data_IF_207872146982
#
_entry.id   IF_207872146982
#
_cell.length_a   1.000
_cell.length_b   1.000
_cell.length_c   1.000
_cell.angle_alpha   90.00
_cell.angle_beta   90.00
_cell.angle_gamma   90.00
#
_symmetry.space_group_name_H-M   'P 1'
#
loop_
_entity.id
_entity.type
_entity.pdbx_description
1 polymer ?
#
# COMPACT_ATOMS: atom_id res chain seq x y z
N UNK A 1 11.59 0.39 18.84
CA UNK A 1 11.55 -0.18 17.56
C UNK A 1 10.84 0.18 16.43
N UNK A 2 11.47 0.62 15.31
CA UNK A 2 10.89 1.05 13.98
C UNK A 2 10.10 -0.79 13.71
N UNK A 3 9.08 -0.46 13.06
CA UNK A 3 8.38 -2.25 12.43
C UNK A 3 9.09 -2.21 11.10
N UNK A 4 10.26 -1.76 10.73
CA UNK A 4 11.23 -2.49 9.90
C UNK A 4 12.31 -2.94 10.52
N UNK A 5 12.62 -2.87 11.72
CA UNK A 5 13.41 -3.86 12.67
C UNK A 5 12.62 -5.09 13.23
N UNK A 6 11.23 -4.82 13.59
CA UNK A 6 10.68 -5.72 13.81
C UNK A 6 10.32 -7.30 12.78
N UNK A 7 9.88 -6.22 11.30
CA UNK A 7 9.78 -7.25 10.24
C UNK A 7 11.43 -8.25 10.23
N UNK A 8 12.37 -6.93 10.28
CA UNK A 8 13.56 -8.10 10.13
C UNK A 8 13.97 -9.48 11.50
N UNK A 9 13.48 -8.98 12.28
CA UNK A 9 13.36 -9.79 13.56
C UNK A 9 12.73 -11.01 13.13
N UNK A 10 11.32 -10.90 12.75
CA UNK A 10 10.50 -11.99 12.47
C UNK A 10 11.20 -12.58 11.65
N UNK A 11 12.09 -12.20 10.14
CA UNK A 11 12.36 -13.11 9.60
C UNK A 11 13.96 -14.24 9.88
N UNK A 12 14.38 -13.62 10.87
CA UNK A 12 15.63 -13.98 11.71
C UNK A 12 14.80 -15.08 12.55
N UNK A 13 13.47 -15.14 12.99
CA UNK A 13 13.11 -15.91 13.87
C UNK A 13 12.36 -17.11 12.98
N UNK A 14 12.56 -16.98 11.60
CA UNK A 14 11.77 -18.06 10.73
C UNK A 14 10.30 -17.55 10.67
N UNK A 15 9.45 -16.47 11.04
CA UNK A 15 8.23 -16.38 11.49
C UNK A 15 7.96 -14.98 10.18
N UNK A 16 8.25 -16.29 9.11
CA UNK A 16 7.21 -15.55 7.82
C UNK A 16 6.27 -14.70 7.16
N UNK A 17 5.70 -15.39 8.03
CA UNK A 17 4.23 -15.31 8.06
C UNK A 17 3.94 -14.14 8.56
N UNK A 18 4.59 -14.27 9.79
CA UNK A 18 4.43 -12.85 10.97
C UNK A 18 4.73 -11.77 10.50
N UNK A 19 6.06 -11.71 9.47
CA UNK A 19 7.19 -10.56 9.58
C UNK A 19 6.34 -10.68 8.25
N UNK A 20 5.83 -10.84 7.50
CA UNK A 20 4.88 -10.44 5.84
C UNK A 20 3.65 -10.00 6.28
N UNK A 21 2.96 -10.47 7.60
CA UNK A 21 1.57 -9.43 8.03
C UNK A 21 1.92 -8.10 8.54
N UNK A 22 2.97 -7.86 9.13
CA UNK A 22 3.78 -6.64 9.50
C UNK A 22 3.60 -5.84 8.49
N UNK A 23 4.85 -6.33 7.68
CA UNK A 23 5.22 -5.51 6.47
C UNK A 23 3.58 -5.43 5.68
N UNK A 24 3.52 -5.80 5.17
CA UNK A 24 1.84 -5.61 4.42
C UNK A 24 1.31 -4.49 5.15
N UNK A 25 0.68 -4.41 6.58
CA UNK A 25 -0.09 -3.72 7.19
C UNK A 25 0.59 -2.43 7.43
N UNK A 26 1.98 -2.00 6.92
CA UNK A 26 2.44 -0.96 7.15
C UNK A 26 2.61 -0.30 5.70
N UNK A 27 2.68 -1.35 4.65
CA UNK A 27 2.11 -0.73 3.40
C UNK A 27 1.30 -0.47 2.16
N UNK A 28 0.31 -1.37 3.25
CA UNK A 28 -1.08 -0.80 2.46
C UNK A 28 -1.91 0.48 2.94
N UNK A 29 -1.17 1.62 3.83
CA UNK A 29 -1.74 2.91 3.42
C UNK A 29 -1.10 3.70 2.84
N UNK A 30 -1.85 4.26 1.90
CA UNK A 30 -1.32 4.99 1.04
C UNK A 30 -2.30 6.34 0.67
N UNK A 31 -1.37 7.55 0.45
CA UNK A 31 -1.54 9.22 0.80
C UNK A 31 -1.75 9.56 -0.85
N UNK A 32 -2.55 9.76 -1.53
CA UNK A 32 -2.69 10.89 -2.85
C UNK A 32 -3.13 11.75 -2.54
N UNK A 33 -1.94 12.67 -2.54
CA UNK A 33 -2.91 14.36 -3.23
C UNK A 33 -2.61 14.47 -4.57
N UNK A 34 -3.77 15.50 -4.83
CA UNK A 34 -3.79 16.01 -6.10
C UNK A 34 -3.83 17.23 -5.97
N UNK A 35 -2.60 18.13 -6.62
CA UNK A 35 -2.78 19.89 -6.12
C UNK A 35 -2.49 20.18 -7.66
N UNK A 36 -3.68 21.51 -7.83
CA UNK A 36 -3.47 21.90 -9.21
C UNK A 36 -2.12 23.16 -8.91
N UNK A 37 -1.38 22.57 -10.01
CA UNK A 37 -0.05 23.53 -10.12
C UNK A 37 -0.01 25.17 -10.71
N UNK A 38 -1.26 25.44 -11.06
CA UNK A 38 -1.52 26.89 -11.45
C UNK A 38 -2.41 27.37 -10.73
N UNK A 39 -3.01 26.62 -9.45
CA UNK A 39 -4.34 27.37 -8.55
C UNK A 39 -3.42 27.18 -7.76
N UNK A 40 -4.31 28.47 -6.35
CA UNK A 40 -3.94 28.88 -5.05
C UNK A 40 -3.89 27.23 -4.19
N UNK A 41 -2.45 27.02 -3.49
CA UNK A 41 -2.50 25.53 -2.56
C UNK A 41 -3.62 25.17 -2.04
N UNK A 42 -5.16 25.93 -2.14
CA UNK A 42 -6.12 25.93 -0.92
C UNK A 42 -7.39 24.38 -1.97
N UNK A 43 -6.47 24.33 -2.94
CA UNK A 43 -7.54 23.46 -4.29
C UNK A 43 -7.30 21.99 -4.25
N UNK A 44 -6.15 21.68 -3.24
CA UNK A 44 -5.90 20.29 -2.69
C UNK A 44 -6.93 19.11 -2.78
N UNK A 45 -6.80 18.23 -3.45
CA UNK A 45 -7.36 17.25 -3.17
C UNK A 45 -6.78 16.01 -2.53
N UNK A 46 -7.45 15.41 -1.68
CA UNK A 46 -6.43 14.45 -0.18
C UNK A 46 -7.05 12.89 -0.42
N UNK A 47 -6.78 11.67 -0.65
CA UNK A 47 -7.67 10.60 -0.09
C UNK A 47 -6.19 10.01 0.15
N UNK A 48 -6.85 9.10 1.17
CA UNK A 48 -5.83 7.71 2.04
C UNK A 48 -6.64 6.55 1.77
N UNK A 49 -5.87 5.65 1.26
CA UNK A 49 -6.46 4.09 1.01
C UNK A 49 -5.98 3.17 2.28
N UNK A 50 -6.86 2.58 2.76
CA UNK A 50 -6.17 1.43 3.50
C UNK A 50 -6.65 0.31 2.77
N UNK A 51 -5.60 -0.59 2.17
CA UNK A 51 -5.56 -1.75 1.38
C UNK A 51 -5.59 -2.52 2.24
N UNK A 52 -5.82 -2.38 3.83
CA UNK A 52 -6.02 -4.07 4.78
C UNK A 52 -8.03 -4.04 4.77
N UNK A 53 -8.16 -2.89 5.01
CA UNK A 53 -9.60 -2.75 5.32
C UNK A 53 -10.21 -2.75 4.17
N UNK A 54 -9.93 -2.35 3.18
CA UNK A 54 -10.66 -2.04 1.77
C UNK A 54 -11.79 -0.74 2.15
N UNK A 55 -10.82 0.37 2.27
CA UNK A 55 -11.40 1.47 2.98
C UNK A 55 -10.81 2.36 2.38
N UNK A 56 -11.59 3.47 1.45
CA UNK A 56 -11.04 4.95 1.09
C UNK A 56 -11.68 6.09 1.91
N UNK A 57 -10.86 6.81 2.76
CA UNK A 57 -11.17 8.27 3.13
C UNK A 57 -10.94 9.30 2.19
N UNK A 58 -11.84 9.95 2.09
CA UNK A 58 -11.44 11.46 0.75
C UNK A 58 -11.53 12.70 1.78
N UNK A 59 -10.81 13.68 1.39
CA UNK A 59 -10.86 15.20 1.91
C UNK A 59 -10.89 15.60 0.57
N UNK A 60 -11.77 16.10 -0.11
CA UNK A 60 -11.95 16.49 -1.49
C UNK A 60 -12.14 18.29 -1.11
N UNK A 61 -11.26 18.63 -2.06
CA UNK A 61 -11.12 20.43 -2.07
C UNK A 61 -12.24 20.73 -3.25
N UNK A 62 -11.40 21.38 -3.83
CA UNK A 62 -12.63 22.01 -4.85
C UNK A 62 -13.14 20.97 -6.32
N UNK A 63 -14.58 21.37 -6.55
CA UNK A 63 -15.12 19.91 -7.55
C UNK A 63 -14.22 19.74 -9.11
N UNK A 64 -13.55 21.11 -9.33
CA UNK A 64 -12.88 21.03 -10.43
C UNK A 64 -11.93 20.00 -10.79
N UNK A 65 -11.43 19.43 -9.41
CA UNK A 65 -10.25 17.90 -9.70
C UNK A 65 -10.78 16.91 -9.22
N UNK A 66 -12.08 16.86 -9.23
CA UNK A 66 -12.16 15.07 -8.34
C UNK A 66 -12.34 14.71 -9.32
N UNK A 67 -12.83 14.35 -10.44
CA UNK A 67 -12.74 13.54 -11.86
C UNK A 67 -11.70 12.75 -11.61
N UNK A 68 -10.56 13.71 -12.06
CA UNK A 68 -9.01 13.52 -12.40
C UNK A 68 -8.43 12.78 -11.05
N UNK A 69 -8.62 13.48 -9.70
CA UNK A 69 -8.10 12.76 -8.73
C UNK A 69 -8.81 11.31 -8.47
N UNK A 70 -10.08 10.91 -8.33
CA UNK A 70 -11.00 9.58 -8.28
C UNK A 70 -10.30 8.67 -9.90
N UNK A 71 -10.12 8.81 -10.76
CA UNK A 71 -9.01 8.04 -11.91
C UNK A 71 -7.88 7.94 -11.25
N UNK A 72 -7.09 8.78 -11.10
CA UNK A 72 -5.77 9.19 -10.42
C UNK A 72 -5.83 7.50 -9.17
N UNK A 73 -6.72 8.26 -8.47
CA UNK A 73 -6.78 7.24 -7.11
C UNK A 73 -7.16 5.53 -7.42
N UNK A 74 -8.09 5.43 -8.51
CA UNK A 74 -8.28 4.24 -8.69
C UNK A 74 -7.55 3.19 -9.77
N UNK A 75 -6.34 4.12 -10.09
CA UNK A 75 -5.33 3.63 -11.01
C UNK A 75 -4.38 3.37 -9.86
N UNK A 76 -4.03 3.95 -8.59
CA UNK A 76 -2.89 3.53 -8.08
C UNK A 76 -3.50 2.61 -7.15
N UNK A 77 -4.78 2.73 -6.81
CA UNK A 77 -5.42 1.56 -6.15
C UNK A 77 -5.03 -0.13 -7.10
N UNK A 78 -5.65 0.08 -7.88
CA UNK A 78 -5.28 -1.11 -9.01
C UNK A 78 -3.55 -1.79 -9.12
N UNK A 79 -2.99 -0.67 -9.26
CA UNK A 79 -1.56 -1.44 -9.47
C UNK A 79 -1.23 -1.63 -8.33
N UNK A 80 -1.49 -1.09 -6.78
CA UNK A 80 -0.83 -1.42 -5.45
C UNK A 80 -1.45 -2.57 -5.39
N UNK A 81 -2.56 -3.08 -5.61
CA UNK A 81 -3.13 -3.92 -5.66
C UNK A 81 -2.65 -5.47 -6.18
N UNK A 82 -1.93 -5.23 -7.33
CA UNK A 82 -1.68 -6.15 -8.33
C UNK A 82 -0.02 -6.60 -7.86
N UNK A 83 0.28 -5.15 -7.13
CA UNK A 83 2.07 -5.50 -6.52
C UNK A 83 2.15 -6.41 -5.43
N UNK A 84 0.92 -6.33 -4.27
CA UNK A 84 0.99 -6.86 -3.39
C UNK A 84 0.51 -8.85 -3.74
N UNK A 85 -0.32 -8.38 -4.48
CA UNK A 85 -0.65 -10.12 -5.03
C UNK A 85 1.08 -11.02 -5.62
N UNK A 86 1.25 -9.73 -6.36
CA UNK A 86 3.01 -10.59 -6.95
C UNK A 86 3.84 -10.86 -6.24
N UNK A 87 3.76 -10.21 -4.91
CA UNK A 87 4.78 -10.40 -3.80
C UNK A 87 4.23 -11.16 -2.98
N UNK A 88 2.95 -11.84 -2.53
CA UNK A 88 2.29 -13.18 -2.20
C UNK A 88 2.67 -14.05 -3.21
N UNK A 89 2.44 -14.12 -4.18
CA UNK A 89 3.10 -15.39 -5.23
C UNK A 89 4.27 -15.24 -5.22
N UNK A 90 5.13 -14.40 -4.80
CA UNK A 90 6.70 -14.71 -4.94
C UNK A 90 6.99 -15.51 -3.46
N UNK A 91 6.14 -14.68 -2.73
CA UNK A 91 6.42 -15.72 -0.94
C UNK A 91 5.72 -17.38 -0.91
N UNK A 92 5.19 -17.52 -1.83
CA UNK A 92 4.18 -18.81 -2.12
C UNK A 92 5.58 -19.72 -2.57
N UNK A 93 6.27 -18.97 -3.21
CA UNK A 93 7.62 -19.71 -4.34
C UNK A 93 8.25 -19.86 -3.68
N UNK A 94 8.78 -18.81 -3.03
CA UNK A 94 10.02 -18.63 -2.25
C UNK A 94 10.16 -19.62 -0.87
N UNK A 95 8.80 -19.84 -0.58
CA UNK A 95 8.35 -20.91 1.05
C UNK A 95 8.49 -22.65 0.22
N UNK A 96 7.94 -22.36 -0.76
CA UNK A 96 7.71 -23.94 -1.42
C UNK A 96 9.37 -24.38 -1.76
N UNK A 97 10.16 -23.48 -2.43
CA UNK A 97 11.48 -23.83 -2.66
C UNK A 97 12.40 -24.09 -1.44
N UNK A 98 12.58 -23.46 -0.19
CA UNK A 98 12.75 -23.62 0.77
C UNK A 98 12.53 -25.35 1.77
N UNK A 99 11.13 -25.18 1.35
CA UNK A 99 10.34 -27.19 2.04
C UNK A 99 11.44 -27.69 1.25
N UNK A 100 11.73 -27.97 -0.01
CA UNK A 100 12.13 -28.78 -0.74
C UNK A 100 13.83 -28.99 -0.73
N UNK A 101 14.26 -27.82 -0.28
CA UNK A 101 15.75 -27.65 -0.06
C UNK A 101 15.95 -28.12 1.61
N UNK A 102 15.13 -28.55 2.56
CA UNK A 102 15.26 -28.98 3.63
C UNK A 102 15.11 -30.37 3.92
#
# INVERSE_FOLDING_TARGET
MSKIEEVKAQIRQGNLEEAMAIAISEAMKIEIMTANINGDDSTACHSLIDLLENEIEHQLGDKSLENIHFEELENAHNHILQNVQSLQQMFVILKQNYQELS
#
